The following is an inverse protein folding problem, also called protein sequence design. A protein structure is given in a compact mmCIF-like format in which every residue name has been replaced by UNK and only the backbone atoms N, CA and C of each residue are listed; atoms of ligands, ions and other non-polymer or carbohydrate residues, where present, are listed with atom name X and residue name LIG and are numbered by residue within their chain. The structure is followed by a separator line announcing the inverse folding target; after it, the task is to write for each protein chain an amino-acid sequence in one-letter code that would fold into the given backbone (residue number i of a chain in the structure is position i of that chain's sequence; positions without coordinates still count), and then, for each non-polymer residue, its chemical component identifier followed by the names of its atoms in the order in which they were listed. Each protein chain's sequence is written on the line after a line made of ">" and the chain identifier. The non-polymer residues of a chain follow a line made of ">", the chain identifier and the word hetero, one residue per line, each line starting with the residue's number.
data_IF_759763395473
#
_entry.id   IF_759763395473
#
_cell.length_a   1.000
_cell.length_b   1.000
_cell.length_c   1.000
_cell.angle_alpha   90.00
_cell.angle_beta   90.00
_cell.angle_gamma   90.00
#
_symmetry.space_group_name_H-M   'P 1'
#
loop_
_entity.id
_entity.type
_entity.pdbx_description
1 polymer ?
#
# COMPACT_ATOMS: atom_id res chain seq x y z
N UNK A 1 0.37 24.40 -3.01
CA UNK A 1 1.49 23.59 -3.05
C UNK A 1 2.72 24.06 -2.24
N UNK A 2 3.07 22.57 -1.53
CA UNK A 2 4.36 22.34 -0.81
C UNK A 2 5.68 23.46 -0.99
N UNK A 3 5.84 24.31 0.19
CA UNK A 3 7.17 25.19 -0.16
C UNK A 3 8.72 24.03 -0.34
N UNK A 4 8.28 23.38 -1.16
CA UNK A 4 9.97 22.53 -1.53
C UNK A 4 9.11 21.39 -3.05
N UNK A 5 10.17 21.75 -3.79
CA UNK A 5 10.31 20.32 -5.14
C UNK A 5 10.25 18.95 -4.66
N UNK A 6 9.62 17.79 -5.95
CA UNK A 6 9.66 16.80 -5.44
C UNK A 6 11.04 15.89 -5.02
N UNK A 7 12.35 16.35 -5.17
CA UNK A 7 13.37 15.83 -4.78
C UNK A 7 13.57 16.52 -3.72
N UNK A 8 13.19 17.42 -3.35
CA UNK A 8 13.61 18.15 -2.20
C UNK A 8 12.80 17.24 -1.27
N UNK A 9 11.10 17.29 -1.57
CA UNK A 9 10.41 16.19 -0.77
C UNK A 9 11.49 14.63 -0.28
N UNK A 10 11.60 14.35 -1.46
CA UNK A 10 12.43 12.86 -1.32
C UNK A 10 13.64 13.15 -0.79
N UNK A 11 14.20 13.96 -0.50
CA UNK A 11 15.92 14.11 0.68
C UNK A 11 15.10 14.25 2.17
N UNK A 12 13.89 15.07 2.65
CA UNK A 12 13.40 15.24 3.50
C UNK A 12 12.92 14.15 4.11
N UNK A 13 12.19 13.16 3.18
CA UNK A 13 11.66 11.70 3.83
C UNK A 13 12.93 10.52 4.24
N UNK A 14 13.47 10.56 3.09
CA UNK A 14 14.77 9.78 3.54
C UNK A 14 15.78 10.17 5.03
N UNK A 15 15.47 11.88 4.83
CA UNK A 15 16.55 12.23 6.24
C UNK A 15 15.67 11.29 7.88
N UNK A 16 14.41 11.92 7.09
CA UNK A 16 13.71 11.98 8.68
C UNK A 16 13.70 9.97 8.83
N UNK A 17 13.76 9.43 7.86
CA UNK A 17 14.00 7.82 7.74
C UNK A 17 15.08 7.39 8.56
N UNK A 18 16.22 7.98 8.43
CA UNK A 18 17.31 7.82 9.04
C UNK A 18 17.46 8.37 10.13
N UNK A 19 16.85 9.37 10.82
CA UNK A 19 16.82 9.77 12.21
C UNK A 19 16.07 8.90 12.85
N UNK A 20 14.90 7.73 12.60
CA UNK A 20 13.99 7.05 13.43
C UNK A 20 14.73 5.79 13.24
N UNK A 21 15.53 5.41 12.54
CA UNK A 21 16.40 3.74 12.17
C UNK A 21 15.58 3.21 11.03
N UNK A 22 14.96 4.17 10.30
CA UNK A 22 14.50 3.45 9.16
C UNK A 22 15.25 3.97 7.79
N UNK A 23 16.27 2.80 7.46
CA UNK A 23 16.92 3.31 5.93
C UNK A 23 15.96 2.98 4.95
N UNK A 24 16.17 3.48 3.65
CA UNK A 24 15.17 3.59 2.64
C UNK A 24 13.91 4.05 2.54
N UNK A 25 13.40 5.08 3.73
CA UNK A 25 12.40 5.29 3.25
C UNK A 25 11.98 6.39 2.14
N UNK A 26 11.21 6.58 1.49
CA UNK A 26 10.81 6.98 0.35
C UNK A 26 9.02 7.24 0.23
N UNK A 27 8.89 8.40 -0.56
CA UNK A 27 7.10 9.21 -0.54
C UNK A 27 6.23 7.89 -0.66
N UNK A 28 6.79 6.83 -1.50
CA UNK A 28 5.58 5.86 -2.52
C UNK A 28 5.94 5.00 -1.62
N UNK A 29 6.12 4.63 -0.17
CA UNK A 29 6.05 3.23 0.40
C UNK A 29 5.33 3.58 1.30
N UNK A 30 4.84 5.63 2.07
CA UNK A 30 3.31 5.82 2.19
C UNK A 30 2.15 5.21 1.39
N UNK A 31 1.83 5.99 0.35
CA UNK A 31 1.09 5.09 -0.26
C UNK A 31 0.68 3.66 -0.56
N UNK A 32 1.92 2.59 -0.66
CA UNK A 32 2.24 1.29 -0.33
C UNK A 32 1.24 0.92 1.20
N UNK A 33 1.38 1.58 2.17
CA UNK A 33 1.21 1.24 3.70
C UNK A 33 -0.41 1.91 3.98
N UNK A 34 -0.60 2.77 3.16
CA UNK A 34 -2.02 2.86 3.28
C UNK A 34 -2.88 2.34 2.44
N UNK A 35 -2.60 1.46 1.11
CA UNK A 35 -3.22 0.44 0.69
C UNK A 35 -3.03 -0.93 1.30
N UNK A 36 -1.94 -1.25 2.49
CA UNK A 36 -2.00 -2.80 2.71
C UNK A 36 -2.65 -2.47 3.90
N UNK A 37 -2.67 -1.66 4.89
CA UNK A 37 -3.72 -1.08 5.68
C UNK A 37 -5.24 -1.09 5.57
N UNK A 38 -5.52 -0.68 4.80
CA UNK A 38 -6.88 -0.26 3.73
C UNK A 38 -7.49 -1.89 3.71
N UNK A 39 -6.46 -2.77 3.11
CA UNK A 39 -6.93 -4.32 2.73
C UNK A 39 -6.90 -4.49 3.76
N UNK A 40 -5.89 -4.96 4.84
CA UNK A 40 -5.95 -5.34 5.89
C UNK A 40 -7.39 -5.17 6.92
N UNK A 41 -7.82 -3.39 6.46
CA UNK A 41 -9.15 -3.53 7.49
C UNK A 41 -10.49 -4.20 6.24
N UNK A 42 -10.31 -4.87 5.35
CA UNK A 42 -11.14 -5.53 4.69
C UNK A 42 -12.23 -4.66 3.36
N UNK A 43 -11.06 -3.69 3.19
CA UNK A 43 -11.59 -2.46 1.67
C UNK A 43 -11.14 -3.26 1.16
N UNK A 44 -12.50 -3.10 0.00
CA UNK A 44 -12.44 -3.88 -1.15
C UNK A 44 -11.02 -3.31 -2.19
N UNK A 45 -10.18 -4.00 -3.02
CA UNK A 45 -9.26 -3.94 -3.87
C UNK A 45 -9.85 -2.43 -4.75
N UNK A 46 -10.66 -2.64 -5.49
CA UNK A 46 -11.30 -1.76 -6.81
C UNK A 46 -11.62 -0.46 -5.80
N UNK A 47 -11.85 -0.69 -4.55
CA UNK A 47 -12.06 0.89 -3.75
C UNK A 47 -10.79 1.65 -3.34
N UNK A 48 -9.38 0.58 -3.26
CA UNK A 48 -8.51 1.02 -2.70
C UNK A 48 -7.44 1.34 -4.25
N UNK A 49 -7.50 0.49 -4.92
CA UNK A 49 -7.14 1.29 -6.49
C UNK A 49 -7.60 2.37 -6.65
N UNK A 50 -8.84 2.98 -6.90
CA UNK A 50 -9.25 4.22 -7.33
C UNK A 50 -9.55 5.11 -5.59
N UNK A 51 -9.19 4.85 -4.88
CA UNK A 51 -8.39 5.81 -3.18
C UNK A 51 -7.08 6.19 -3.64
N UNK A 52 -5.69 5.08 -3.83
CA UNK A 52 -5.08 5.54 -4.32
C UNK A 52 -4.35 6.19 -5.57
N UNK A 53 -5.62 6.31 -6.56
CA UNK A 53 -5.24 6.44 -7.75
C UNK A 53 -4.35 5.89 -8.90
N UNK A 54 -4.52 4.55 -9.09
CA UNK A 54 -3.76 3.63 -9.95
C UNK A 54 -4.88 3.56 -11.17
N UNK A 55 -3.75 3.73 -12.41
CA UNK A 55 -4.34 3.77 -13.69
C UNK A 55 -4.81 2.45 -13.83
N UNK A 56 -4.24 1.11 -13.32
CA UNK A 56 -4.37 0.05 -13.29
C UNK A 56 -4.55 -0.62 -11.89
N UNK A 57 -5.89 -1.58 -11.89
CA UNK A 57 -6.14 -2.39 -10.74
C UNK A 57 -4.67 -3.65 -10.70
N UNK A 58 -3.85 -4.05 -11.81
CA UNK A 58 -3.23 -4.95 -11.89
C UNK A 58 -2.44 -4.53 -10.55
N UNK A 59 -1.77 -3.70 -11.08
CA UNK A 59 -0.28 -3.08 -10.19
C UNK A 59 -0.85 -3.19 -8.74
N UNK A 60 -2.16 -3.01 -8.22
CA UNK A 60 -2.57 -2.84 -7.03
C UNK A 60 -2.85 -4.92 -6.24
N UNK A 61 -3.19 -5.14 -7.59
CA UNK A 61 -3.33 -6.67 -6.63
C UNK A 61 -1.85 -7.44 -6.43
N UNK A 62 -1.42 -7.29 -7.52
CA UNK A 62 0.24 -7.75 -7.92
C UNK A 62 0.96 -7.35 -6.45
N UNK A 63 1.03 -6.54 -5.96
CA UNK A 63 1.66 -5.47 -5.02
C UNK A 63 1.33 -5.41 -3.46
N UNK A 64 -0.18 -6.19 -3.43
CA UNK A 64 -0.98 -6.20 -2.15
C UNK A 64 -1.98 -7.32 -1.72
N UNK A 65 -2.45 -8.31 -2.98
CA UNK A 65 -2.58 -9.26 -2.35
C UNK A 65 -1.62 -10.31 -1.83
N UNK A 66 -1.36 -10.52 -0.75
CA UNK A 66 -0.69 -11.79 -0.49
C UNK A 66 -1.67 -12.88 -0.10
N UNK A 67 -2.03 -13.62 -0.81
CA UNK A 67 -3.01 -14.84 -0.71
C UNK A 67 -2.70 -15.78 0.19
N UNK A 68 -2.32 -15.66 1.33
CA UNK A 68 -1.99 -17.14 2.27
C UNK A 68 -3.12 -18.63 2.33
N UNK A 69 -2.67 -19.81 2.53
CA UNK A 69 -3.59 -20.61 2.09
C UNK A 69 -4.60 -20.64 3.41
N UNK A 70 -4.35 -19.53 4.60
CA UNK A 70 -5.70 -19.28 5.48
C UNK A 70 -6.59 -18.71 4.95
N UNK A 71 -6.94 -17.68 4.32
CA UNK A 71 -7.10 -16.94 3.50
C UNK A 71 -8.18 -17.58 2.42
N UNK A 72 -7.32 -18.15 1.80
CA UNK A 72 -7.92 -18.94 0.63
C UNK A 72 -8.55 -19.95 0.77
N UNK A 73 -8.60 -20.75 2.17
CA UNK A 73 -9.31 -21.94 3.32
C UNK A 73 -10.44 -21.25 3.73
N UNK A 74 -10.94 -19.98 3.94
CA UNK A 74 -12.03 -19.40 4.60
C UNK A 74 -12.64 -18.78 3.54
N UNK A 75 -12.21 -18.22 2.59
CA UNK A 75 -12.87 -17.95 1.50
C UNK A 75 -13.54 -18.98 0.65
N UNK A 76 -12.87 -19.83 0.29
CA UNK A 76 -13.64 -21.06 -0.68
C UNK A 76 -14.53 -21.98 0.28
N UNK A 77 -14.25 -22.10 1.83
CA UNK A 77 -15.12 -22.92 2.59
C UNK A 77 -16.18 -22.15 2.71
N UNK A 78 -16.66 -20.97 2.56
CA UNK A 78 -17.94 -20.20 2.86
C UNK A 78 -18.83 -20.01 0.96
N UNK A 79 -18.03 -20.57 0.38
CA UNK A 79 -18.64 -20.88 -1.33
C UNK A 79 -19.33 -22.05 -0.93
N UNK A 80 -18.65 -23.16 -0.73
CA UNK A 80 -19.20 -24.73 -0.86
C UNK A 80 -19.93 -24.82 0.14
N UNK A 81 -20.65 -24.13 0.78
CA UNK A 81 -22.05 -24.48 1.80
C UNK A 81 -23.00 -24.07 1.03
#
# INVERSE_FOLDING_TARGET
>A
MFPFSRVQGGYRIRDYGRMIGIDGLHLHMFRHGLAIHSHQNGVPIPVIAARVGHTSIKTTMETYLVITPELQRKFVGNVLR
#
